data_IF_107956387663
#
_entry.id   IF_107956387663
#
_cell.length_a   1.000
_cell.length_b   1.000
_cell.length_c   1.000
_cell.angle_alpha   90.00
_cell.angle_beta   90.00
_cell.angle_gamma   90.00
#
_symmetry.space_group_name_H-M   'P 1'
#
loop_
_entity.id
_entity.type
_entity.pdbx_description
1 polymer ?
#
# COMPACT_ATOMS: atom_id res chain seq x y z
N UNK A 1 0.39 -4.55 20.84
CA UNK A 1 1.56 -3.36 21.59
C UNK A 1 0.42 -2.63 22.94
N UNK A 2 0.96 -3.59 23.56
CA UNK A 2 0.26 -3.23 25.23
C UNK A 2 0.84 -1.92 25.39
N UNK A 3 0.13 -0.72 26.20
CA UNK A 3 0.67 0.58 27.05
C UNK A 3 2.18 0.16 27.87
N UNK A 4 2.64 0.79 27.28
CA UNK A 4 4.34 0.72 28.11
C UNK A 4 5.39 0.20 26.92
N UNK A 5 4.88 -0.61 25.73
CA UNK A 5 6.05 -1.10 24.96
C UNK A 5 6.59 -0.15 23.39
N UNK A 6 7.83 -0.10 23.90
CA UNK A 6 9.01 0.52 23.16
C UNK A 6 8.91 -0.26 21.85
N UNK A 7 8.58 -0.21 20.64
CA UNK A 7 9.01 -0.82 19.42
C UNK A 7 10.21 -1.20 19.45
N UNK A 8 10.76 -2.04 18.96
CA UNK A 8 12.28 -2.45 18.36
C UNK A 8 12.96 -0.95 17.72
N UNK A 9 14.06 -0.41 17.53
CA UNK A 9 14.24 0.68 17.02
C UNK A 9 14.34 -0.01 15.31
N UNK A 10 13.47 1.25 14.83
CA UNK A 10 12.87 1.39 13.34
C UNK A 10 14.15 1.13 12.49
N UNK A 11 13.89 -0.53 11.81
CA UNK A 11 14.67 -0.48 10.76
C UNK A 11 13.72 0.00 9.49
N UNK A 12 14.71 0.89 8.52
CA UNK A 12 14.00 1.87 7.72
C UNK A 12 12.70 1.34 6.98
N UNK A 13 12.47 -0.19 6.71
CA UNK A 13 11.20 -0.66 6.40
C UNK A 13 12.01 -2.41 6.52
N UNK A 14 11.12 -2.90 7.24
CA UNK A 14 10.73 -4.57 7.06
C UNK A 14 9.68 -5.55 6.81
N UNK A 15 10.63 -6.44 6.08
CA UNK A 15 8.76 -7.71 5.54
C UNK A 15 9.21 -8.52 6.42
N UNK A 16 7.98 -9.01 6.60
CA UNK A 16 7.72 -10.59 7.25
C UNK A 16 6.91 -11.42 6.85
N UNK A 17 6.69 -12.87 6.58
CA UNK A 17 6.02 -13.85 6.30
C UNK A 17 5.48 -13.75 7.50
N UNK A 18 3.72 -13.98 7.30
CA UNK A 18 3.06 -14.49 7.86
C UNK A 18 2.03 -15.60 7.49
N UNK A 19 1.38 -16.27 8.62
CA UNK A 19 0.60 -17.76 8.44
C UNK A 19 -0.99 -17.79 9.08
N UNK A 20 -2.06 -18.03 8.47
CA UNK A 20 -2.93 -17.70 8.57
C UNK A 20 -2.80 -19.20 10.15
N UNK A 21 -3.92 -19.21 10.97
CA UNK A 21 -4.63 -20.61 11.46
C UNK A 21 -4.92 -22.00 10.97
N UNK A 22 -5.15 -21.35 9.53
CA UNK A 22 -5.29 -22.68 8.81
C UNK A 22 -4.16 -22.74 7.80
N UNK A 23 -2.92 -22.20 7.95
CA UNK A 23 -1.84 -22.29 6.91
C UNK A 23 -1.46 -21.32 5.78
N UNK A 24 -2.62 -20.12 5.73
CA UNK A 24 -2.92 -19.24 4.65
C UNK A 24 -1.66 -18.59 4.74
N UNK A 25 -0.99 -18.02 3.35
CA UNK A 25 0.40 -17.12 3.73
C UNK A 25 0.48 -15.61 3.38
N UNK A 26 0.41 -15.16 3.89
CA UNK A 26 0.83 -13.43 4.09
C UNK A 26 2.40 -12.59 3.86
N UNK A 27 2.38 -11.67 3.17
CA UNK A 27 3.61 -11.19 3.15
C UNK A 27 3.01 -10.02 3.79
N UNK A 28 3.54 -9.32 5.33
CA UNK A 28 3.54 -7.95 5.88
C UNK A 28 4.65 -7.14 5.13
N UNK A 29 4.20 -5.62 4.72
CA UNK A 29 5.35 -4.83 4.67
C UNK A 29 4.99 -4.20 5.56
N UNK A 30 6.12 -3.69 6.19
CA UNK A 30 5.99 -2.39 7.25
C UNK A 30 7.13 -1.35 6.77
N UNK A 31 6.85 -0.13 6.82
CA UNK A 31 7.91 0.95 6.50
C UNK A 31 7.82 2.05 7.21
N UNK A 32 9.19 2.67 8.07
CA UNK A 32 9.35 3.86 8.87
C UNK A 32 9.21 4.89 8.29
N UNK A 33 9.11 6.30 9.42
CA UNK A 33 9.40 7.64 8.33
C UNK A 33 10.12 8.03 7.64
N UNK A 34 11.44 7.06 7.81
CA UNK A 34 13.11 6.73 7.34
C UNK A 34 12.74 6.50 6.03
N UNK A 35 11.84 5.91 5.41
CA UNK A 35 11.52 5.15 3.93
C UNK A 35 10.82 6.52 3.68
N UNK A 36 11.53 7.04 2.63
CA UNK A 36 10.71 8.13 2.43
C UNK A 36 10.05 8.35 0.57
N UNK A 37 10.40 6.52 0.11
CA UNK A 37 9.70 6.19 -1.50
C UNK A 37 8.18 6.20 -0.98
N UNK A 38 7.12 5.93 -2.33
CA UNK A 38 6.05 5.27 -2.53
C UNK A 38 6.17 3.54 -2.23
N UNK A 39 6.11 3.12 -0.98
CA UNK A 39 5.98 1.61 -0.65
C UNK A 39 5.47 0.95 -1.86
N UNK A 40 4.53 0.97 -2.71
CA UNK A 40 4.01 0.41 -3.87
C UNK A 40 4.84 0.52 -4.76
N UNK A 41 5.65 1.43 -5.23
CA UNK A 41 6.36 1.63 -6.33
C UNK A 41 7.81 0.63 -5.57
N UNK A 42 8.12 1.64 -5.39
CA UNK A 42 9.65 1.35 -4.39
C UNK A 42 9.96 -0.17 -3.97
N UNK A 43 8.92 -0.50 -3.50
CA UNK A 43 9.31 -1.89 -2.98
C UNK A 43 8.09 -2.49 -3.20
N UNK A 44 6.66 -2.58 -3.14
CA UNK A 44 6.13 -3.90 -2.79
C UNK A 44 5.53 -4.33 -4.66
N UNK A 45 5.90 -3.74 -5.58
CA UNK A 45 5.63 -4.19 -6.70
C UNK A 45 6.50 -4.71 -7.10
N UNK A 46 8.20 -4.19 -6.55
CA UNK A 46 9.46 -5.19 -6.97
C UNK A 46 9.15 -6.08 -6.22
N UNK A 47 9.18 -6.35 -4.94
CA UNK A 47 9.31 -7.64 -4.49
C UNK A 47 8.06 -8.60 -4.69
N UNK A 48 6.72 -8.45 -5.21
CA UNK A 48 5.75 -9.70 -5.58
C UNK A 48 5.94 -9.71 -7.16
N UNK A 49 7.14 -8.99 -8.12
CA UNK A 49 7.21 -9.17 -8.96
C UNK A 49 6.08 -9.28 -9.77
N UNK A 50 5.12 -7.95 -9.58
CA UNK A 50 3.84 -7.82 -10.18
C UNK A 50 3.46 -6.42 -10.51
N UNK A 51 3.00 -6.25 -11.44
CA UNK A 51 2.23 -4.95 -11.92
C UNK A 51 0.79 -4.61 -10.85
N UNK A 52 1.47 -3.40 -9.98
CA UNK A 52 0.24 -3.34 -9.39
C UNK A 52 -1.04 -2.09 -9.83
N UNK A 53 -2.14 -2.45 -9.48
CA UNK A 53 -3.41 -1.79 -9.70
C UNK A 53 -3.47 -1.14 -7.87
N UNK A 54 -3.30 0.55 -7.77
CA UNK A 54 -3.73 0.18 -6.29
C UNK A 54 -5.16 1.38 -6.17
N UNK A 55 -5.70 1.20 -5.02
CA UNK A 55 -6.93 2.17 -4.47
C UNK A 55 -6.42 2.83 -3.20
N UNK A 56 -6.59 3.82 -3.50
CA UNK A 56 -6.15 4.84 -2.40
C UNK A 56 -7.06 5.91 -2.12
N UNK A 57 -7.00 6.67 -1.45
CA UNK A 57 -8.03 7.98 -1.34
C UNK A 57 -7.10 8.89 -1.99
N UNK A 58 -7.20 9.60 -3.17
CA UNK A 58 -6.87 10.37 -4.44
C UNK A 58 -7.24 11.55 -4.00
N UNK A 59 -6.85 12.63 -2.64
CA UNK A 59 -7.20 13.69 -2.59
C UNK A 59 -6.93 14.71 -3.77
N UNK A 60 -7.33 15.92 -4.20
CA UNK A 60 -7.07 16.58 -5.06
C UNK A 60 -5.74 17.30 -4.76
N UNK A 61 -4.85 17.05 -5.84
CA UNK A 61 -3.77 18.00 -5.65
C UNK A 61 -2.24 17.00 -4.81
N UNK A 62 -2.53 16.04 -4.12
CA UNK A 62 -1.63 15.30 -3.49
C UNK A 62 -1.10 14.22 -3.54
N UNK A 63 -1.92 13.27 -4.36
CA UNK A 63 -1.95 12.25 -5.06
C UNK A 63 -0.70 11.51 -5.62
N UNK A 64 0.01 11.02 -5.69
CA UNK A 64 1.02 10.54 -6.00
C UNK A 64 0.84 10.24 -7.61
N UNK A 65 1.54 10.43 -8.57
CA UNK A 65 1.14 10.10 -10.24
C UNK A 65 1.59 8.60 -10.38
N UNK A 66 0.62 7.64 -11.40
CA UNK A 66 1.02 6.61 -11.50
C UNK A 66 2.89 6.44 -11.96
N UNK A 67 3.17 5.02 -11.86
CA UNK A 67 4.72 5.62 -11.67
C UNK A 67 5.29 3.94 -12.77
N UNK A 68 5.26 3.85 -13.56
CA UNK A 68 5.99 3.32 -14.82
C UNK A 68 7.62 3.26 -15.08
N UNK A 69 7.94 4.17 -14.12
CA UNK A 69 9.81 4.14 -14.40
C UNK A 69 11.01 3.28 -13.45
N UNK A 70 10.02 2.27 -12.81
CA UNK A 70 11.06 0.87 -12.30
C UNK A 70 10.55 -0.61 -13.04
N UNK A 71 11.22 -1.37 -12.89
CA UNK A 71 10.61 -2.15 -13.90
C UNK A 71 9.21 -3.27 -13.23
N UNK A 72 8.74 -3.42 -12.23
CA UNK A 72 7.11 -3.65 -11.82
C UNK A 72 6.81 -1.96 -12.04
N UNK A 73 5.55 -1.62 -12.09
CA UNK A 73 4.43 -0.82 -12.04
C UNK A 73 4.18 -0.95 -10.90
N UNK A 74 3.36 0.50 -10.54
CA UNK A 74 2.20 0.75 -9.54
C UNK A 74 1.04 2.22 -10.09
N UNK A 75 0.21 1.55 -10.76
CA UNK A 75 -0.94 2.42 -11.28
C UNK A 75 -1.83 2.82 -10.65
N UNK A 76 -2.58 3.96 -10.19
CA UNK A 76 -3.78 4.56 -9.28
C UNK A 76 -5.01 3.62 -10.04
N UNK A 77 -5.78 3.72 -9.62
CA UNK A 77 -7.19 3.43 -10.11
C UNK A 77 -8.20 4.51 -9.96
N UNK A 78 -8.54 4.95 -10.95
CA UNK A 78 -9.08 5.75 -10.86
C UNK A 78 -11.12 5.88 -10.61
N UNK A 79 -11.84 5.07 -11.12
CA UNK A 79 -12.82 4.37 -11.22
C UNK A 79 -13.10 2.82 -10.91
N UNK A 80 -13.83 2.67 -9.82
CA UNK A 80 -14.23 0.98 -9.89
C UNK A 80 -15.60 1.27 -9.86
N UNK A 81 -16.11 0.15 -10.44
CA UNK A 81 -17.69 -0.46 -11.02
C UNK A 81 -17.51 -2.11 -10.15
N UNK A 82 -18.25 -1.75 -9.23
CA UNK A 82 -19.12 -2.80 -8.54
C UNK A 82 -20.46 -3.82 -9.53
N UNK A 83 -20.25 -4.91 -9.08
CA UNK A 83 -21.28 -6.01 -9.73
C UNK A 83 -22.40 -5.35 -10.04
N UNK A 84 -23.01 -4.67 -8.74
CA UNK A 84 -24.35 -3.84 -8.69
C UNK A 84 -24.70 -2.57 -9.43
N UNK A 85 -23.51 -2.57 -10.37
CA UNK A 85 -24.08 -1.30 -11.67
C UNK A 85 -23.25 -0.44 -10.33
N UNK A 86 -22.54 -0.51 -9.28
CA UNK A 86 -22.48 1.07 -8.40
C UNK A 86 -20.99 1.35 -8.92
N UNK A 87 -21.00 2.77 -9.58
CA UNK A 87 -19.63 3.08 -9.59
C UNK A 87 -18.95 4.45 -8.56
N UNK A 88 -18.13 4.60 -8.40
CA UNK A 88 -17.70 5.74 -7.72
C UNK A 88 -16.29 5.82 -8.57
N UNK A 89 -15.65 7.09 -8.21
CA UNK A 89 -14.37 7.69 -7.82
C UNK A 89 -13.07 7.43 -6.80
N UNK A 90 -12.05 6.90 -6.89
CA UNK A 90 -11.36 7.04 -5.58
C UNK A 90 -10.92 7.67 -5.02
N UNK A 91 -11.89 9.43 -5.57
CA UNK A 91 -11.47 10.68 -4.30
C UNK A 91 -12.51 10.22 -3.35
N UNK A 92 -13.62 9.59 -3.65
CA UNK A 92 -14.62 9.26 -2.12
C UNK A 92 -14.79 8.26 -1.92
N UNK A 93 -13.72 7.14 -2.03
CA UNK A 93 -13.22 5.96 -0.77
C UNK A 93 -12.06 6.13 -0.01
N UNK A 94 -12.06 6.16 0.77
CA UNK A 94 -10.78 5.42 2.05
C UNK A 94 -10.42 4.46 2.07
N UNK A 95 -11.08 3.37 1.07
CA UNK A 95 -10.12 2.64 1.49
C UNK A 95 -8.44 1.80 0.84
N UNK A 96 -8.06 1.70 0.91
CA UNK A 96 -6.31 1.19 0.85
C UNK A 96 -6.04 -0.17 0.43
N UNK A 97 -6.05 -0.58 -0.84
CA UNK A 97 -5.89 -1.94 -1.06
C UNK A 97 -4.95 -1.96 -2.76
N UNK A 98 -4.79 -3.36 -2.77
CA UNK A 98 -3.89 -3.38 -4.24
C UNK A 98 -4.29 -4.82 -4.88
N UNK A 99 -4.29 -4.81 -6.57
CA UNK A 99 -4.16 -5.90 -7.00
C UNK A 99 -3.15 -6.09 -8.02
N UNK A 100 -2.79 -7.26 -8.20
CA UNK A 100 -2.15 -7.39 -9.57
C UNK A 100 -2.90 -6.92 -10.89
N UNK A 101 -2.24 -6.45 -11.69
CA UNK A 101 -2.86 -5.53 -13.05
C UNK A 101 -3.48 -7.01 -13.81
N UNK A 102 -1.99 -8.43 -13.69
CA UNK A 102 -2.82 -9.73 -14.52
C UNK A 102 -3.41 -10.48 -13.41
N UNK A 103 -4.02 -11.21 -13.40
CA UNK A 103 -4.71 -12.27 -12.61
C UNK A 103 -4.05 -13.13 -12.22
N UNK A 104 -2.70 -13.96 -13.35
CA UNK A 104 -1.74 -14.92 -12.80
C UNK A 104 -0.98 -14.55 -11.85
N UNK A 105 -0.68 -12.83 -11.51
CA UNK A 105 0.08 -12.99 -10.54
C UNK A 105 -0.63 -12.92 -9.36
N UNK A 106 -1.75 -13.25 -8.67
CA UNK A 106 -2.71 -13.42 -7.68
C UNK A 106 -2.69 -12.84 -6.45
N UNK A 107 -1.72 -11.12 -7.24
CA UNK A 107 -1.59 -10.44 -5.42
C UNK A 107 -3.17 -9.66 -5.18
N UNK A 108 -3.14 -9.75 -4.05
CA UNK A 108 -4.03 -8.48 -3.23
C UNK A 108 -3.45 -8.30 -2.03
N UNK A 109 -3.27 -6.94 -1.89
CA UNK A 109 -2.89 -6.17 -0.66
C UNK A 109 -3.94 -5.54 0.08
N UNK A 110 -4.17 -5.29 1.48
CA UNK A 110 -5.20 -4.25 2.21
C UNK A 110 -3.77 -3.67 3.19
N UNK A 111 -3.94 -2.64 3.02
CA UNK A 111 -3.03 -1.49 4.18
C UNK A 111 -3.45 -0.31 4.60
N UNK A 112 -2.74 0.36 5.20
CA UNK A 112 -2.70 1.57 5.77
C UNK A 112 -2.44 3.19 4.88
N UNK A 113 -1.90 2.69 4.01
CA UNK A 113 -0.83 3.82 3.34
C UNK A 113 -1.67 4.51 2.11
N UNK A 114 -1.79 5.79 2.04
CA UNK A 114 -2.13 6.17 0.77
C UNK A 114 -0.96 6.33 -0.11
N UNK A 115 -1.25 6.67 -1.66
CA UNK A 115 -0.59 7.04 -2.31
C UNK A 115 -0.62 8.60 -2.67
N UNK A 116 0.04 9.22 -1.49
CA UNK A 116 -0.41 10.60 -1.44
C UNK A 116 1.33 11.36 -1.08
N UNK A 117 2.05 12.37 -1.26
CA UNK A 117 2.68 13.25 -0.96
C UNK A 117 3.35 13.13 0.82
N UNK A 118 1.92 13.11 1.15
CA UNK A 118 1.98 13.64 2.94
C UNK A 118 2.48 12.13 3.21
N UNK A 119 1.91 11.49 3.00
CA UNK A 119 2.20 9.66 4.06
C UNK A 119 3.22 9.31 3.33
N UNK A 120 4.57 9.91 2.48
CA UNK A 120 5.85 9.47 2.35
C UNK A 120 6.60 9.66 3.38
N UNK A 121 6.41 10.32 4.58
CA UNK A 121 6.88 10.57 5.78
C UNK A 121 5.83 10.07 6.88
N UNK A 122 4.95 9.13 7.13
CA UNK A 122 4.32 8.53 8.06
C UNK A 122 4.33 7.54 8.25
N UNK A 123 4.49 7.54 9.94
CA UNK A 123 5.54 6.95 10.72
C UNK A 123 5.30 7.24 11.94
N UNK A 124 4.77 8.45 12.78
CA UNK A 124 5.07 8.98 13.84
C UNK A 124 4.11 8.27 14.51
N UNK A 125 4.34 7.79 15.57
CA UNK A 125 3.06 7.83 16.94
C UNK A 125 3.53 9.38 17.17
N UNK A 126 1.91 9.85 17.31
CA UNK A 126 2.02 11.22 17.85
C UNK A 126 2.52 12.03 19.07
N UNK A 127 3.72 12.51 19.00
CA UNK A 127 4.16 13.49 19.97
C UNK A 127 4.19 14.89 19.42
N UNK A 128 2.83 15.94 19.81
CA UNK A 128 2.69 17.25 20.15
C UNK A 128 3.81 17.35 21.39
#
# INVERSE_FOLDING_TARGET
LCEGSRPPQASCRRMEQLSSARGDKFVSFVKSEKYVDDIYTGWVAQVLNADLLVESWQNQGHALPSNCSLPKHAMNIKRIQLPTSIQFQSRYDHSKWCVSRVYEDHVTCLGDLNREKAQLWRGRRGQR
#
